data_IF_907398445161
#
_entry.id   IF_907398445161
#
_cell.length_a   1.000
_cell.length_b   1.000
_cell.length_c   1.000
_cell.angle_alpha   90.00
_cell.angle_beta   90.00
_cell.angle_gamma   90.00
#
_symmetry.space_group_name_H-M   'P 1'
#
loop_
_entity.id
_entity.type
_entity.pdbx_description
1 polymer ?
#
# COMPACT_ATOMS: atom_id res chain seq x y z
N UNK A 1 -35.84 19.32 -10.68
CA UNK A 1 -36.75 18.89 -10.28
C UNK A 1 -35.55 17.48 -9.79
N UNK A 2 -34.99 16.92 -8.63
CA UNK A 2 -34.09 15.69 -8.85
C UNK A 2 -34.86 14.69 -9.15
N UNK A 3 -33.48 13.76 -10.22
CA UNK A 3 -34.57 12.42 -10.65
C UNK A 3 -34.38 11.92 -9.36
N UNK A 4 -35.57 10.51 -9.52
CA UNK A 4 -36.09 9.73 -8.66
C UNK A 4 -34.55 8.95 -7.98
N UNK A 5 -34.57 8.66 -7.03
CA UNK A 5 -33.51 8.43 -6.18
C UNK A 5 -32.83 7.00 -6.97
N UNK A 6 -33.76 6.26 -6.81
CA UNK A 6 -33.51 4.98 -7.42
C UNK A 6 -33.29 4.74 -8.42
N UNK A 7 -33.47 5.66 -9.40
CA UNK A 7 -33.40 5.51 -11.23
C UNK A 7 -31.73 6.19 -11.06
N UNK A 8 -31.18 7.13 -10.30
CA UNK A 8 -29.64 7.09 -10.58
C UNK A 8 -29.25 5.98 -9.63
N UNK A 9 -29.41 5.74 -8.24
CA UNK A 9 -29.03 4.56 -7.88
C UNK A 9 -28.58 3.36 -8.89
N UNK A 10 -29.32 3.25 -9.97
CA UNK A 10 -29.30 2.42 -10.61
C UNK A 10 -28.85 2.38 -11.97
N UNK A 11 -28.97 3.75 -12.22
CA UNK A 11 -27.91 4.74 -13.34
C UNK A 11 -26.35 4.04 -12.77
N UNK A 12 -26.05 4.62 -11.63
CA UNK A 12 -24.86 4.84 -11.19
C UNK A 12 -24.00 3.07 -11.18
N UNK A 13 -24.84 2.31 -10.97
CA UNK A 13 -24.36 0.82 -11.24
C UNK A 13 -24.21 0.13 -12.69
N UNK A 14 -24.81 0.50 -13.18
CA UNK A 14 -24.83 0.47 -15.12
C UNK A 14 -23.23 1.08 -15.07
N UNK A 15 -23.40 2.23 -14.96
CA UNK A 15 -21.57 2.99 -15.26
C UNK A 15 -20.61 2.38 -14.27
N UNK A 16 -21.12 1.86 -13.36
CA UNK A 16 -19.73 1.03 -12.57
C UNK A 16 -19.45 -0.07 -13.62
N UNK A 17 -20.42 -0.96 -13.97
CA UNK A 17 -20.74 -2.51 -14.74
C UNK A 17 -19.44 -2.31 -16.15
N UNK A 18 -19.71 -0.58 -17.08
CA UNK A 18 -18.59 -0.56 -17.86
C UNK A 18 -17.24 -0.06 -17.11
N UNK A 19 -17.05 0.59 -16.16
CA UNK A 19 -16.17 1.22 -15.44
C UNK A 19 -15.21 -0.10 -14.61
N UNK A 20 -15.73 -0.87 -14.30
CA UNK A 20 -15.20 -1.98 -13.84
C UNK A 20 -13.87 -2.95 -14.41
N UNK A 21 -13.99 -3.28 -15.95
CA UNK A 21 -13.33 -4.03 -16.28
C UNK A 21 -11.90 -3.31 -16.57
N UNK A 22 -12.16 -2.27 -17.01
CA UNK A 22 -11.23 -1.64 -17.39
C UNK A 22 -10.24 -0.93 -15.72
N UNK A 23 -10.74 -0.74 -14.81
CA UNK A 23 -10.39 -0.52 -13.28
C UNK A 23 -9.09 -2.26 -12.83
N UNK A 24 -9.98 -3.26 -13.03
CA UNK A 24 -9.89 -4.16 -12.71
C UNK A 24 -7.82 -4.87 -13.84
N UNK A 25 -8.54 -4.64 -15.12
CA UNK A 25 -7.01 -4.78 -16.08
C UNK A 25 -5.90 -4.17 -15.77
N UNK A 26 -6.39 -2.53 -15.07
CA UNK A 26 -5.50 -1.65 -14.97
C UNK A 26 -4.24 -2.11 -13.67
N UNK A 27 -5.31 -2.51 -12.72
CA UNK A 27 -5.06 -3.30 -11.27
C UNK A 27 -3.90 -4.42 -11.46
N UNK A 28 -4.91 -5.52 -12.29
CA UNK A 28 -4.17 -6.44 -12.34
C UNK A 28 -2.83 -6.61 -12.86
N UNK A 29 -2.23 -6.00 -14.39
CA UNK A 29 -1.33 -5.58 -14.98
C UNK A 29 -0.56 -4.96 -14.18
N UNK A 30 -0.92 -3.89 -13.28
CA UNK A 30 0.44 -3.16 -12.46
C UNK A 30 0.32 -4.01 -11.40
N UNK A 31 -0.42 -4.45 -10.60
CA UNK A 31 -0.10 -5.62 -9.31
C UNK A 31 0.54 -6.96 -9.52
N UNK A 32 0.05 -7.76 -10.77
CA UNK A 32 1.13 -8.19 -11.30
C UNK A 32 2.66 -8.44 -11.41
N UNK A 33 2.21 -7.29 -12.45
CA UNK A 33 4.44 -6.84 -12.69
C UNK A 33 4.76 -6.51 -11.42
N UNK A 34 4.59 -5.38 -10.38
CA UNK A 34 4.92 -5.27 -8.96
C UNK A 34 5.36 -6.54 -8.48
N UNK A 35 4.85 -7.75 -8.37
CA UNK A 35 4.76 -8.97 -7.54
C UNK A 35 5.49 -9.37 -7.89
N UNK A 36 5.87 -9.61 -9.40
CA UNK A 36 6.95 -10.32 -10.39
C UNK A 36 8.47 -9.71 -9.85
N UNK A 37 8.52 -8.41 -9.78
CA UNK A 37 9.35 -7.67 -9.21
C UNK A 37 10.04 -7.92 -7.86
N UNK A 38 8.90 -8.10 -7.21
CA UNK A 38 8.89 -8.20 -5.65
C UNK A 38 9.30 -9.53 -5.41
N UNK A 39 8.92 -10.35 -5.97
CA UNK A 39 9.15 -12.15 -5.93
C UNK A 39 10.95 -12.32 -6.26
N UNK A 40 10.68 -11.94 -7.71
CA UNK A 40 11.97 -12.85 -8.18
C UNK A 40 12.97 -11.56 -8.25
N UNK A 41 12.98 -10.54 -8.03
CA UNK A 41 14.50 -9.22 -7.98
C UNK A 41 14.46 -8.74 -6.24
N UNK A 42 16.06 -8.88 -5.76
CA UNK A 42 16.36 -8.15 -4.68
C UNK A 42 15.84 -6.73 -4.56
N UNK A 43 15.06 -6.00 -5.35
CA UNK A 43 15.26 -4.37 -5.42
C UNK A 43 14.45 -4.05 -3.67
N UNK A 44 12.77 -5.18 -3.53
CA UNK A 44 12.47 -4.57 -2.48
C UNK A 44 12.73 -5.53 -1.24
N UNK A 45 13.92 -6.23 -1.68
CA UNK A 45 14.64 -6.60 -0.16
C UNK A 45 15.62 -5.59 0.54
N UNK A 46 16.11 -4.51 -0.91
CA UNK A 46 16.82 -3.78 -0.28
C UNK A 46 16.24 -2.45 -0.21
N UNK A 47 15.27 -2.19 -0.49
CA UNK A 47 14.72 -0.88 0.27
C UNK A 47 13.99 -1.55 1.23
N UNK A 48 13.52 -2.62 1.59
CA UNK A 48 13.17 -3.13 2.85
C UNK A 48 14.03 -2.67 4.26
N UNK A 49 15.30 -2.80 4.09
CA UNK A 49 16.52 -2.50 4.96
C UNK A 49 16.69 -1.25 5.05
N UNK A 50 16.00 -0.10 4.21
CA UNK A 50 15.99 1.00 4.81
C UNK A 50 15.04 1.09 6.25
N UNK A 51 13.91 0.54 6.36
CA UNK A 51 12.88 0.53 7.32
C UNK A 51 12.99 -0.50 8.66
N UNK A 52 13.98 -2.01 8.35
CA UNK A 52 14.44 -2.81 9.07
C UNK A 52 14.70 -2.08 9.98
N UNK A 53 15.94 -1.41 10.54
CA UNK A 53 16.36 -0.83 12.10
C UNK A 53 15.58 0.21 12.69
N UNK A 54 14.82 0.25 11.91
CA UNK A 54 13.20 1.54 12.76
C UNK A 54 12.40 0.35 13.12
N UNK A 55 12.26 -0.77 12.56
CA UNK A 55 10.98 -1.49 13.04
C UNK A 55 12.04 -2.37 14.01
N UNK A 56 13.26 -2.63 14.23
CA UNK A 56 14.05 -3.16 15.63
C UNK A 56 14.15 -2.06 16.79
N UNK A 57 14.25 -1.02 16.02
CA UNK A 57 14.16 -0.05 17.32
C UNK A 57 12.63 0.03 17.70
N UNK A 58 11.57 0.35 16.92
CA UNK A 58 10.44 0.12 17.24
C UNK A 58 10.00 -1.29 18.78
N UNK A 59 10.47 -2.44 18.39
CA UNK A 59 10.76 -3.84 18.88
C UNK A 59 9.34 -4.41 18.22
N UNK A 60 9.24 -4.20 16.87
CA UNK A 60 8.34 -4.80 16.05
C UNK A 60 8.56 -6.50 15.89
N UNK A 61 7.76 -7.24 16.51
CA UNK A 61 8.32 -8.79 16.18
C UNK A 61 8.03 -9.26 14.61
N UNK A 62 9.70 -10.03 14.36
CA UNK A 62 9.60 -10.41 13.15
C UNK A 62 9.89 -9.36 12.13
N UNK A 63 10.68 -7.72 12.50
CA UNK A 63 10.90 -7.21 11.78
C UNK A 63 11.45 -7.53 10.58
N UNK A 64 12.43 -8.31 10.53
CA UNK A 64 13.36 -8.91 9.19
C UNK A 64 12.60 -9.22 8.28
N UNK A 65 11.30 -10.61 8.57
CA UNK A 65 10.62 -10.97 7.93
C UNK A 65 9.72 -10.28 6.76
N UNK A 66 8.52 -8.74 7.64
CA UNK A 66 8.00 -7.91 7.48
C UNK A 66 8.56 -6.93 6.65
N UNK A 67 10.01 -6.04 6.97
CA UNK A 67 10.39 -5.28 6.10
C UNK A 67 10.54 -5.52 4.38
N UNK A 68 10.32 -5.97 4.17
CA UNK A 68 10.61 -6.16 2.42
C UNK A 68 9.36 -5.73 1.53
N UNK A 69 7.98 -6.19 2.68
CA UNK A 69 6.95 -5.90 2.06
C UNK A 69 6.27 -4.16 2.08
N UNK A 70 6.84 -3.57 3.13
CA UNK A 70 6.59 -2.36 3.47
C UNK A 70 6.67 -1.43 2.17
N UNK A 71 8.08 -1.07 1.50
CA UNK A 71 8.06 -0.60 0.01
C UNK A 71 7.37 -0.96 -0.75
N UNK A 72 6.98 -2.05 -0.88
CA UNK A 72 6.35 -2.59 -2.02
C UNK A 72 4.54 -2.05 -1.86
N UNK A 73 4.23 -1.26 -1.13
CA UNK A 73 2.94 -0.47 -0.88
C UNK A 73 2.89 0.31 -1.76
N UNK A 74 4.18 1.29 -2.99
CA UNK A 74 4.61 2.05 -3.44
C UNK A 74 3.74 1.91 -4.85
N UNK A 75 3.45 0.36 -5.17
CA UNK A 75 3.08 -0.20 -6.70
C UNK A 75 1.59 0.18 -6.26
N UNK A 76 1.15 -0.76 -5.35
CA UNK A 76 -0.53 -0.77 -4.79
C UNK A 76 -0.19 -1.14 -2.91
N UNK A 77 -1.57 -0.63 -2.17
CA UNK A 77 -1.37 -0.72 -1.47
C UNK A 77 -1.65 -2.32 -0.01
N UNK A 78 -2.36 -3.32 -1.31
CA UNK A 78 -2.65 -4.38 -1.14
C UNK A 78 -1.51 -5.28 -0.99
N UNK A 79 -0.55 -4.81 -1.87
CA UNK A 79 0.49 -5.91 -2.14
C UNK A 79 1.39 -6.18 -0.77
N UNK A 80 1.67 -5.51 -0.40
CA UNK A 80 2.79 -5.21 0.70
C UNK A 80 1.69 -6.33 2.13
N UNK A 81 0.40 -6.56 2.12
CA UNK A 81 -0.71 -7.98 2.70
C UNK A 81 -0.36 -8.80 1.71
N UNK A 82 -0.47 -9.00 0.46
CA UNK A 82 -0.18 -10.17 -0.54
C UNK A 82 1.27 -10.76 -0.16
N UNK A 83 2.09 -10.08 -0.16
CA UNK A 83 3.34 -10.65 0.11
C UNK A 83 3.87 -11.76 0.84
N UNK A 84 3.30 -11.25 2.15
CA UNK A 84 3.45 -11.89 3.12
C UNK A 84 2.08 -13.10 3.43
N UNK A 85 1.47 -13.17 2.70
CA UNK A 85 0.17 -13.93 3.03
C UNK A 85 0.72 -15.42 3.03
N UNK A 86 1.49 -16.08 2.66
CA UNK A 86 2.22 -17.41 2.47
C UNK A 86 3.32 -17.87 4.31
N UNK A 87 3.24 -16.60 4.93
CA UNK A 87 3.90 -16.31 6.42
C UNK A 87 2.91 -16.07 7.33
N UNK A 88 1.54 -15.73 7.13
CA UNK A 88 0.93 -15.31 7.90
C UNK A 88 0.66 -16.29 8.99
N UNK A 89 0.76 -17.63 9.11
CA UNK A 89 0.88 -18.34 10.16
C UNK A 89 1.77 -18.88 11.15
N UNK A 90 3.02 -17.87 10.35
CA UNK A 90 4.36 -17.79 11.30
C UNK A 90 4.78 -16.51 11.74
N UNK A 91 3.71 -15.59 11.29
CA UNK A 91 3.82 -14.53 11.84
C UNK A 91 3.04 -13.77 13.18
N UNK A 92 3.56 -13.22 13.76
CA UNK A 92 3.01 -12.70 15.04
C UNK A 92 1.63 -11.76 14.84
N UNK A 93 1.11 -11.06 15.95
CA UNK A 93 0.06 -10.35 15.90
C UNK A 93 0.55 -9.17 15.34
N UNK A 94 1.67 -8.47 16.05
CA UNK A 94 1.88 -7.41 15.97
C UNK A 94 2.45 -7.19 14.67
N UNK A 95 3.09 -8.05 13.96
CA UNK A 95 3.51 -7.90 13.01
C UNK A 95 2.77 -7.84 11.31
N UNK A 96 1.63 -8.77 11.72
CA UNK A 96 0.57 -8.59 10.96
C UNK A 96 -0.12 -7.40 10.98
N UNK A 97 -0.21 -6.94 12.02
CA UNK A 97 -0.81 -5.57 11.95
C UNK A 97 -0.07 -4.44 11.58
N UNK A 98 1.39 -4.45 11.57
CA UNK A 98 2.50 -3.23 11.16
C UNK A 98 1.97 -3.30 9.66
N UNK A 99 1.98 -4.21 8.88
CA UNK A 99 2.08 -4.25 7.20
C UNK A 99 1.08 -4.04 6.89
N UNK A 100 -0.39 -4.40 7.56
CA UNK A 100 -1.63 -3.94 7.42
C UNK A 100 -2.17 -2.22 7.54
N UNK A 101 -1.26 -2.05 8.45
CA UNK A 101 -1.80 -0.49 9.04
C UNK A 101 -0.96 0.23 8.24
N UNK A 102 0.66 -0.02 7.83
CA UNK A 102 1.65 0.92 7.18
C UNK A 102 0.94 0.74 5.78
N UNK A 103 0.83 -0.32 5.32
CA UNK A 103 0.70 -0.34 3.55
C UNK A 103 -0.92 0.91 3.74
N UNK A 104 -1.91 0.68 4.64
CA UNK A 104 -2.85 1.55 3.92
C UNK A 104 -2.66 3.24 4.53
N UNK A 105 -1.55 3.19 5.57
CA UNK A 105 -1.37 4.83 6.05
C UNK A 105 -0.69 5.77 5.43
N UNK A 106 -0.12 4.82 4.29
CA UNK A 106 0.85 4.90 2.95
C UNK A 106 0.38 6.46 1.90
N UNK A 107 -1.34 5.76 2.04
CA UNK A 107 -1.98 6.42 0.72
C UNK A 107 -1.14 6.64 -0.62
N UNK A 108 -0.11 7.08 -0.74
CA UNK A 108 0.86 7.13 -2.27
C UNK A 108 0.92 5.65 -3.08
N UNK A 109 0.27 5.53 -3.77
CA UNK A 109 0.72 4.70 -4.65
C UNK A 109 0.72 4.32 -6.32
N UNK A 110 1.00 3.96 -6.96
CA UNK A 110 1.29 4.30 -8.10
C UNK A 110 0.13 4.32 -9.30
N UNK A 111 -0.91 3.16 -8.68
CA UNK A 111 -2.23 2.68 -9.24
C UNK A 111 -2.77 3.51 -9.46
N UNK A 112 -3.02 4.61 -8.82
CA UNK A 112 -4.26 5.83 -8.72
C UNK A 112 -3.83 7.24 -8.15
N UNK A 113 -3.16 7.09 -6.48
CA UNK A 113 -2.88 8.33 -6.12
C UNK A 113 -1.74 9.55 -6.80
N UNK A 114 -0.61 8.44 -7.35
CA UNK A 114 0.46 9.09 -8.19
C UNK A 114 -0.41 9.77 -9.37
N UNK A 115 -0.50 9.06 -10.25
CA UNK A 115 -1.95 9.43 -11.21
C UNK A 115 -2.52 10.39 -11.48
N UNK A 116 -3.52 10.62 -10.27
CA UNK A 116 -4.29 11.40 -10.59
C UNK A 116 -3.48 13.18 -9.46
N UNK A 117 -2.67 12.95 -8.35
CA UNK A 117 -1.63 14.00 -8.30
C UNK A 117 -1.25 14.85 -9.31
N UNK A 118 -0.29 14.02 -10.39
CA UNK A 118 0.59 14.71 -11.45
C UNK A 118 -0.41 14.63 -12.71
N UNK A 119 -1.83 14.55 -12.98
CA UNK A 119 -2.71 15.02 -13.41
C UNK A 119 -3.01 16.00 -13.12
N UNK A 120 -3.00 16.66 -12.05
CA UNK A 120 -3.84 17.74 -10.98
C UNK A 120 -2.96 19.16 -11.31
N UNK A 121 -3.25 20.12 -11.60
CA UNK A 121 -2.88 21.59 -11.33
C UNK A 121 -1.40 21.93 -10.09
N UNK A 122 -1.57 20.50 -9.76
CA UNK A 122 -0.09 20.89 -7.92
C UNK A 122 0.86 20.63 -9.09
N UNK A 123 1.91 21.24 -8.66
CA UNK A 123 3.22 21.43 -9.28
C UNK A 123 3.94 20.78 -7.91
N UNK A 124 3.87 19.17 -8.19
CA UNK A 124 4.74 18.24 -7.82
C UNK A 124 5.20 17.40 -8.91
N UNK A 125 6.76 16.93 -8.46
CA UNK A 125 7.35 15.99 -9.50
C UNK A 125 7.20 14.37 -8.87
N UNK A 126 7.21 13.68 -9.63
CA UNK A 126 7.31 12.22 -9.44
C UNK A 126 8.52 12.20 -8.47
N UNK A 127 9.56 12.58 -8.10
CA UNK A 127 10.79 12.54 -7.53
C UNK A 127 10.12 12.56 -5.67
N UNK A 128 9.61 13.74 -5.98
CA UNK A 128 9.02 14.45 -4.72
C UNK A 128 7.93 13.35 -4.64
N UNK A 129 7.23 13.09 -4.92
CA UNK A 129 6.07 11.76 -4.50
C UNK A 129 6.67 10.27 -4.09
N UNK A 130 7.52 10.20 -4.82
CA UNK A 130 8.59 8.79 -3.92
C UNK A 130 9.33 9.51 -2.77
N UNK A 131 9.69 10.73 -2.74
CA UNK A 131 10.17 11.15 -1.17
C UNK A 131 9.21 11.32 0.03
N UNK A 132 8.14 11.54 -0.50
CA UNK A 132 7.27 11.69 0.40
C UNK A 132 6.68 10.28 0.59
N UNK A 133 6.65 9.66 -0.17
CA UNK A 133 6.25 7.74 -0.03
C UNK A 133 7.03 6.89 0.95
N UNK A 134 8.31 7.73 1.37
CA UNK A 134 9.28 7.27 2.12
C UNK A 134 9.20 7.67 3.40
N UNK A 135 9.27 9.05 3.26
CA UNK A 135 9.04 10.05 4.51
C UNK A 135 7.57 9.51 5.69
N UNK A 136 6.37 9.47 4.51
CA UNK A 136 5.19 9.00 5.12
C UNK A 136 4.98 7.41 5.58
N UNK A 137 5.98 6.37 4.85
CA UNK A 137 6.16 5.28 6.09
C UNK A 137 7.41 5.61 6.77
N UNK A 138 8.26 6.06 6.84
CA UNK A 138 8.90 6.51 8.13
C UNK A 138 8.29 7.39 9.56
N UNK A 139 7.27 7.79 9.18
CA UNK A 139 6.40 8.33 10.14
C UNK A 139 5.11 7.84 10.51
N UNK A 140 4.75 6.83 9.66
CA UNK A 140 3.78 5.93 9.95
C UNK A 140 4.43 4.83 10.60
N UNK A 141 5.59 4.28 10.51
CA UNK A 141 5.86 3.03 11.32
C UNK A 141 6.15 3.35 13.04
N UNK A 142 6.49 4.71 13.64
CA UNK A 142 6.45 4.74 15.16
C UNK A 142 5.06 5.05 15.42
N UNK A 143 4.24 5.13 14.89
CA UNK A 143 2.93 5.72 15.16
C UNK A 143 2.16 4.29 15.75
N UNK A 144 2.47 3.78 14.27
CA UNK A 144 1.87 2.24 14.25
C UNK A 144 2.35 1.15 15.17
N UNK A 145 3.52 1.47 15.41
CA UNK A 145 4.02 0.56 16.49
C UNK A 145 3.89 0.71 18.07
N UNK A 146 3.34 2.28 17.64
CA UNK A 146 2.61 2.79 19.32
C UNK A 146 1.44 2.27 19.45
N UNK A 147 0.55 2.00 18.89
CA UNK A 147 -0.82 1.11 18.79
C UNK A 147 -0.39 -0.18 18.81
N UNK A 148 0.69 -1.06 17.99
CA UNK A 148 0.89 -2.45 18.59
C UNK A 148 1.18 -2.49 19.59
N UNK A 149 1.65 -1.82 20.09
CA UNK A 149 2.10 -2.36 21.84
C UNK A 149 0.84 -1.64 22.94
N UNK A 150 0.31 -1.13 22.61
CA UNK A 150 -0.88 -0.49 23.05
C UNK A 150 -2.18 -2.09 23.01
N UNK A 151 -2.01 -2.18 21.57
CA UNK A 151 -3.48 -3.13 21.43
C UNK A 151 -2.77 -4.85 21.68
N UNK A 152 -1.59 -5.07 21.56
CA UNK A 152 -1.07 -6.65 21.52
C UNK A 152 0.47 -6.52 22.78
#
# INVERSE_FOLDING_TARGET
>A
TAPNLFKEIAGSLKDSCFVLPRVISLLTAAGVTAMMIATYTPLFHWLGKLFEPLLFLCRVPDAAIIAPSLPVGIAEMFLPVLLISDKVSMLSEGARYMVVTVSMVQIIFFSETIVVMLSTRIPVNLKELIICFFERTLIAIPISALFMHLLF
#
